data_IF_114224056877
#
_entry.id   IF_114224056877
#
_cell.length_a   1.000
_cell.length_b   1.000
_cell.length_c   1.000
_cell.angle_alpha   90.00
_cell.angle_beta   90.00
_cell.angle_gamma   90.00
#
_symmetry.space_group_name_H-M   'P 1'
#
loop_
_entity.id
_entity.type
_entity.pdbx_description
1 polymer ?
#
# COMPACT_ATOMS: atom_id res chain seq x y z
N UNK A 1 19.09 6.15 9.95
CA UNK A 1 18.29 4.95 9.79
C UNK A 1 18.83 3.78 8.71
N UNK A 2 18.85 2.75 9.13
CA UNK A 2 19.45 1.56 8.81
C UNK A 2 18.68 0.98 7.87
N UNK A 3 19.19 1.05 5.96
CA UNK A 3 18.63 0.50 4.76
C UNK A 3 17.75 -0.59 5.33
N UNK A 4 17.81 -1.28 5.88
CA UNK A 4 17.30 -2.66 6.35
C UNK A 4 16.05 -2.28 7.24
N UNK A 5 16.00 -1.44 8.22
CA UNK A 5 15.19 -1.25 8.92
C UNK A 5 13.92 -0.48 8.31
N UNK A 6 14.59 0.36 6.88
CA UNK A 6 13.82 1.20 6.16
C UNK A 6 12.79 -0.15 5.39
N UNK A 7 13.35 -0.89 4.98
CA UNK A 7 12.86 -1.81 4.05
C UNK A 7 11.72 -2.53 4.70
N UNK A 8 12.19 -2.96 6.00
CA UNK A 8 11.33 -3.91 6.76
C UNK A 8 10.15 -3.05 7.22
N UNK A 9 10.31 -1.67 7.22
CA UNK A 9 9.08 -0.59 8.05
C UNK A 9 7.78 -0.47 6.50
N UNK A 10 8.86 -0.28 5.28
CA UNK A 10 8.00 -0.70 4.20
C UNK A 10 7.28 -1.89 3.88
N UNK A 11 7.68 -2.79 3.71
CA UNK A 11 6.96 -4.05 4.08
C UNK A 11 5.96 -4.01 4.76
N UNK A 12 6.18 -3.61 5.66
CA UNK A 12 4.88 -3.87 6.69
C UNK A 12 3.96 -2.88 6.27
N UNK A 13 4.21 -1.43 5.95
CA UNK A 13 3.12 -1.08 5.36
C UNK A 13 3.00 -1.08 4.20
N UNK A 14 3.27 -1.54 2.94
CA UNK A 14 2.41 -2.58 1.86
C UNK A 14 1.96 -3.27 2.02
N UNK A 15 1.99 -4.37 3.47
CA UNK A 15 1.16 -5.77 3.64
C UNK A 15 -0.34 -5.05 4.14
N UNK A 16 -0.38 -3.97 5.44
CA UNK A 16 -1.42 -3.43 6.25
C UNK A 16 -2.13 -2.36 5.24
N UNK A 17 -1.69 -1.65 4.08
CA UNK A 17 -2.12 -1.08 3.05
C UNK A 17 -3.23 -2.10 2.40
N UNK A 18 -2.36 -3.33 1.56
CA UNK A 18 -3.28 -4.17 1.40
C UNK A 18 -4.15 -5.03 1.89
N UNK A 19 -3.94 -5.46 2.81
CA UNK A 19 -5.53 -5.75 3.69
C UNK A 19 -6.67 -4.79 3.86
N UNK A 20 -6.00 -3.54 4.20
CA UNK A 20 -7.20 -2.24 4.42
C UNK A 20 -7.98 -2.17 2.89
N UNK A 21 -7.33 -2.14 1.87
CA UNK A 21 -7.67 -2.05 0.54
C UNK A 21 -8.24 -3.36 0.14
N UNK A 22 -8.04 -4.68 0.08
CA UNK A 22 -9.26 -5.10 0.37
C UNK A 22 -10.71 -5.89 1.60
N UNK A 23 -10.47 -5.39 2.64
CA UNK A 23 -11.58 -5.08 3.28
C UNK A 23 -11.94 -3.75 2.55
N UNK A 24 -11.61 -2.97 2.16
CA UNK A 24 -12.44 -1.94 1.93
C UNK A 24 -13.20 -1.83 0.99
N UNK A 25 -12.28 -2.84 -0.87
CA UNK A 25 -13.06 -3.26 -1.98
C UNK A 25 -14.48 -3.92 -1.00
N UNK A 26 -14.24 -4.77 -0.56
CA UNK A 26 -15.20 -6.09 -0.24
C UNK A 26 -16.23 -5.01 0.55
N UNK A 27 -16.07 -3.73 1.04
CA UNK A 27 -17.37 -3.11 1.77
C UNK A 27 -18.27 -2.31 0.92
N UNK A 28 -16.93 -2.02 -0.05
CA UNK A 28 -17.70 -0.61 -1.11
C UNK A 28 -18.37 -2.18 -2.48
N UNK A 29 -18.48 -3.30 -2.09
CA UNK A 29 -19.14 -4.19 -3.52
C UNK A 29 -18.44 -4.02 -4.44
N UNK A 30 -17.55 -3.88 -4.14
CA UNK A 30 -16.42 -3.91 -5.52
C UNK A 30 -16.35 -2.81 -6.34
N UNK A 31 -16.83 -1.47 -5.56
CA UNK A 31 -16.95 -0.36 -6.55
C UNK A 31 -15.68 -0.12 -6.36
N UNK A 32 -14.51 -0.02 -7.41
CA UNK A 32 -13.13 -0.09 -7.28
C UNK A 32 -12.98 2.10 -7.79
N UNK A 33 -14.43 2.70 -8.13
CA UNK A 33 -14.17 3.77 -8.17
C UNK A 33 -14.36 5.01 -6.73
N UNK A 34 -14.74 4.00 -5.45
CA UNK A 34 -14.82 5.14 -4.51
C UNK A 34 -13.83 5.55 -4.27
N UNK A 35 -13.76 7.12 -3.69
CA UNK A 35 -12.56 7.90 -3.71
C UNK A 35 -11.81 7.46 -2.38
N UNK A 36 -11.85 6.34 -1.64
CA UNK A 36 -11.54 5.70 -0.75
C UNK A 36 -10.39 4.69 -1.31
N UNK A 37 -11.22 4.00 -1.93
CA UNK A 37 -10.49 3.30 -2.54
C UNK A 37 -9.58 3.67 -3.42
N UNK A 38 -9.69 4.61 -4.77
CA UNK A 38 -8.77 4.95 -5.00
C UNK A 38 -7.63 5.56 -4.75
N UNK A 39 -7.74 6.47 -3.40
CA UNK A 39 -6.95 7.10 -2.55
C UNK A 39 -5.98 6.01 -1.98
N UNK A 40 -6.78 4.83 -1.38
CA UNK A 40 -5.66 3.96 -0.63
C UNK A 40 -4.98 3.14 -2.13
N UNK A 41 -5.22 2.88 -3.30
CA UNK A 41 -4.40 2.59 -4.30
C UNK A 41 -3.05 3.11 -4.44
N UNK A 42 -3.60 4.76 -4.21
CA UNK A 42 -2.80 5.60 -4.93
C UNK A 42 -1.71 5.63 -3.74
N UNK A 43 -2.14 5.44 -2.48
CA UNK A 43 -0.95 4.96 -1.84
C UNK A 43 -0.34 3.36 -1.81
N UNK A 44 -0.39 2.47 -2.07
CA UNK A 44 -0.33 1.39 -2.28
C UNK A 44 0.84 1.32 -3.37
N UNK A 45 0.55 2.30 -4.82
CA UNK A 45 1.73 2.54 -5.32
C UNK A 45 2.88 3.52 -5.21
N UNK A 46 2.44 4.10 -4.34
CA UNK A 46 3.72 5.20 -4.02
C UNK A 46 5.04 4.28 -2.52
N UNK A 47 4.08 3.29 -1.76
CA UNK A 47 4.78 2.31 -1.20
C UNK A 47 5.72 1.68 -2.20
N UNK A 48 5.12 1.12 -2.92
CA UNK A 48 5.74 0.38 -3.86
C UNK A 48 6.63 0.69 -4.83
N UNK A 49 6.90 1.55 -5.28
CA UNK A 49 7.75 2.38 -5.67
C UNK A 49 8.80 2.91 -5.04
N UNK A 50 8.22 3.42 -3.84
CA UNK A 50 9.72 3.66 -2.63
C UNK A 50 10.35 2.37 -2.42
N UNK A 51 9.58 0.85 -2.54
CA UNK A 51 10.43 -0.62 -2.12
C UNK A 51 11.49 -0.79 -3.18
N UNK A 52 10.74 -0.45 -4.32
CA UNK A 52 11.75 -0.63 -5.48
C UNK A 52 12.98 0.31 -5.40
N UNK A 53 12.47 1.70 -5.43
CA UNK A 53 13.69 2.20 -5.51
C UNK A 53 14.71 2.09 -4.47
N UNK A 54 15.10 1.81 -3.06
CA UNK A 54 15.33 1.47 -1.93
C UNK A 54 16.01 0.20 -2.38
N UNK A 55 15.10 -1.06 -2.94
CA UNK A 55 16.01 -2.45 -3.59
C UNK A 55 16.80 -2.43 -4.42
N UNK A 56 16.92 -1.23 -5.79
CA UNK A 56 18.04 -1.02 -6.54
C UNK A 56 19.40 -1.14 -6.13
#
# INVERSE_FOLDING_TARGET
MDKKARLLNLIRQIEETKVKLYDLIERNQFNLINPEVVRLSELLDRLLFEYYDIKK
#
